data_IF_064741919711
#
_entry.id   IF_064741919711
#
_cell.length_a   1.000
_cell.length_b   1.000
_cell.length_c   1.000
_cell.angle_alpha   90.00
_cell.angle_beta   90.00
_cell.angle_gamma   90.00
#
_symmetry.space_group_name_H-M   'P 1'
#
loop_
_entity.id
_entity.type
_entity.pdbx_description
1 polymer ?
#
# COMPACT_ATOMS: atom_id res chain seq x y z
N UNK A 1 -4.26 -10.71 19.20
CA UNK A 1 -5.03 -9.65 19.16
C UNK A 1 -6.21 -9.23 18.88
N UNK A 2 -6.79 -8.77 19.45
CA UNK A 2 -8.22 -8.39 18.99
C UNK A 2 -8.63 -7.99 17.33
N UNK A 3 -9.45 -8.71 16.97
CA UNK A 3 -9.59 -7.91 15.89
C UNK A 3 -10.47 -6.84 16.13
N UNK A 4 -10.22 -5.77 15.38
CA UNK A 4 -11.26 -4.19 15.69
C UNK A 4 -12.45 -4.24 14.76
N UNK A 5 -13.74 -4.96 14.77
CA UNK A 5 -14.43 -5.08 13.63
C UNK A 5 -15.17 -3.84 12.48
N UNK A 6 -14.89 -2.21 14.07
CA UNK A 6 -15.77 -0.81 13.60
C UNK A 6 -14.61 -0.20 13.47
N UNK A 7 -14.83 1.21 13.12
CA UNK A 7 -14.31 2.20 12.89
C UNK A 7 -14.59 2.93 14.19
N UNK A 8 -15.65 2.80 15.21
CA UNK A 8 -15.79 3.60 16.33
C UNK A 8 -14.56 2.52 17.23
N UNK A 9 -14.46 1.46 17.15
CA UNK A 9 -13.67 0.68 18.08
C UNK A 9 -12.63 1.01 17.71
N UNK A 10 -11.87 1.29 16.64
CA UNK A 10 -10.78 1.41 16.12
C UNK A 10 -9.93 2.92 16.74
N UNK A 11 -11.21 3.79 16.35
CA UNK A 11 -10.71 5.21 17.06
C UNK A 11 -10.92 5.32 18.90
N UNK A 12 -11.53 4.82 19.60
CA UNK A 12 -11.60 4.52 20.87
C UNK A 12 -10.43 4.10 21.03
N UNK A 13 -10.30 2.90 20.92
CA UNK A 13 -8.48 1.77 21.06
C UNK A 13 -7.54 2.97 20.98
N UNK A 14 -7.32 3.87 19.66
CA UNK A 14 -6.41 4.74 19.03
C UNK A 14 -6.24 5.94 20.22
N UNK A 15 -7.56 6.72 20.68
CA UNK A 15 -7.94 7.76 21.82
C UNK A 15 -6.85 7.14 23.05
N UNK A 16 -7.37 5.73 23.63
CA UNK A 16 -7.07 5.36 24.38
C UNK A 16 -4.94 5.15 24.54
N UNK A 17 -4.82 4.58 23.26
CA UNK A 17 -3.21 4.35 22.61
C UNK A 17 -2.23 5.78 22.78
N UNK A 18 -3.10 6.59 22.22
CA UNK A 18 -2.08 8.00 22.22
C UNK A 18 -2.28 8.88 22.92
N UNK A 19 -3.41 8.36 24.01
CA UNK A 19 -3.59 9.46 25.56
C UNK A 19 -2.83 8.76 26.44
N UNK A 20 -2.17 7.40 26.63
CA UNK A 20 -1.21 6.86 26.51
C UNK A 20 0.18 6.87 26.65
N UNK A 21 0.79 7.31 25.45
CA UNK A 21 2.07 7.46 24.59
C UNK A 21 2.33 8.77 25.54
N UNK A 22 1.47 9.81 25.23
CA UNK A 22 1.49 11.03 25.74
C UNK A 22 1.66 11.11 26.95
N UNK A 23 1.29 9.93 27.89
CA UNK A 23 1.36 10.16 29.55
C UNK A 23 0.34 10.76 29.83
N UNK A 24 -1.01 10.61 29.66
CA UNK A 24 -2.21 11.74 30.10
C UNK A 24 -2.71 10.65 30.93
N UNK A 25 -2.95 11.16 31.69
CA UNK A 25 -4.37 10.13 32.59
C UNK A 25 -5.55 10.65 31.63
N UNK A 26 -6.72 10.07 32.09
CA UNK A 26 -8.10 10.21 31.58
C UNK A 26 -8.62 11.82 32.18
N UNK A 27 -8.41 12.57 33.18
CA UNK A 27 -8.63 13.45 33.86
C UNK A 27 -8.18 14.60 32.96
N UNK A 28 -6.70 14.71 32.60
CA UNK A 28 -5.88 15.28 32.33
C UNK A 28 -5.92 15.80 30.80
N UNK A 29 -6.96 14.63 30.08
CA UNK A 29 -6.72 14.76 28.66
C UNK A 29 -8.33 15.76 28.57
N UNK A 30 -8.94 15.31 29.45
CA UNK A 30 -10.45 16.10 30.14
C UNK A 30 -9.88 17.21 30.38
N UNK A 31 -9.78 17.77 31.13
CA UNK A 31 -8.87 19.00 31.59
C UNK A 31 -8.61 19.74 30.18
N UNK A 32 -7.44 19.20 29.59
CA UNK A 32 -7.44 19.85 27.96
C UNK A 32 -7.93 19.90 26.78
N UNK A 33 -9.25 19.20 26.77
CA UNK A 33 -10.16 19.34 25.86
C UNK A 33 -11.50 20.59 26.26
N UNK A 34 -11.53 20.56 28.01
CA UNK A 34 -12.37 21.59 28.39
C UNK A 34 -13.93 20.54 28.53
N UNK A 35 -13.86 18.86 28.53
CA UNK A 35 -14.59 18.18 28.65
C UNK A 35 -15.18 17.32 30.39
N UNK A 36 -15.88 16.90 30.35
CA UNK A 36 -16.08 15.87 31.86
C UNK A 36 -15.01 14.48 31.31
N UNK A 37 -14.52 14.09 32.72
CA UNK A 37 -13.66 12.87 32.69
C UNK A 37 -14.63 11.94 32.46
N UNK A 38 -15.71 11.61 32.30
CA UNK A 38 -16.73 10.49 32.18
C UNK A 38 -17.11 10.42 30.35
N UNK A 39 -16.70 12.03 29.87
CA UNK A 39 -16.55 11.60 28.31
C UNK A 39 -15.45 10.96 28.06
N UNK A 40 -14.36 11.10 28.06
CA UNK A 40 -13.12 10.27 27.88
C UNK A 40 -12.82 8.51 28.28
N UNK A 41 -13.75 8.48 29.19
CA UNK A 41 -13.88 7.37 29.73
C UNK A 41 -14.72 6.42 28.45
N UNK A 42 -16.03 7.11 28.46
CA UNK A 42 -17.36 6.83 27.45
C UNK A 42 -16.58 6.91 26.07
N UNK A 43 -15.53 7.63 25.70
CA UNK A 43 -14.93 7.32 24.12
C UNK A 43 -14.17 6.27 24.42
N UNK A 44 -13.02 6.36 25.17
CA UNK A 44 -12.16 4.95 25.19
C UNK A 44 -12.35 3.50 25.32
N UNK A 45 -13.72 3.55 26.28
CA UNK A 45 -14.27 2.12 26.00
C UNK A 45 -15.44 2.11 24.78
N UNK A 46 -15.57 2.93 24.16
CA UNK A 46 -16.01 2.52 22.60
C UNK A 46 -18.16 2.52 23.28
N UNK A 47 -18.41 2.69 24.15
CA UNK A 47 -19.85 3.46 24.34
C UNK A 47 -20.49 4.34 23.88
N UNK A 48 -19.61 5.44 23.16
CA UNK A 48 -20.36 6.93 22.63
C UNK A 48 -19.53 7.05 21.76
N UNK A 49 -19.54 7.51 21.09
CA UNK A 49 -18.38 7.84 19.69
C UNK A 49 -18.22 9.22 20.04
N UNK A 50 -16.75 9.86 19.85
CA UNK A 50 -16.61 11.01 19.88
C UNK A 50 -17.07 12.33 19.07
N UNK A 51 -16.91 13.16 19.29
CA UNK A 51 -17.42 14.04 18.18
C UNK A 51 -16.24 14.89 17.12
N UNK A 52 -16.65 15.16 16.06
CA UNK A 52 -15.11 15.37 14.96
C UNK A 52 -14.63 16.51 14.92
N UNK A 53 -15.26 17.66 15.84
CA UNK A 53 -14.13 18.62 16.45
C UNK A 53 -13.59 17.95 17.56
N UNK A 54 -13.98 17.57 18.42
CA UNK A 54 -13.24 17.07 19.49
C UNK A 54 -12.06 16.21 18.88
N UNK A 55 -12.06 14.91 18.18
CA UNK A 55 -11.39 14.31 17.57
C UNK A 55 -10.12 14.74 16.97
N UNK A 56 -10.53 16.06 16.15
CA UNK A 56 -9.50 17.05 15.54
C UNK A 56 -8.68 17.89 16.71
N UNK A 57 -8.91 18.20 17.65
CA UNK A 57 -8.50 18.42 19.03
C UNK A 57 -7.49 17.64 19.84
N UNK A 58 -7.84 16.35 19.57
CA UNK A 58 -7.14 15.33 20.25
C UNK A 58 -6.05 14.99 19.22
N UNK A 59 -5.83 14.81 18.10
CA UNK A 59 -5.14 14.67 17.40
C UNK A 59 -3.93 15.15 17.42
N UNK A 60 -4.25 16.94 16.91
CA UNK A 60 -3.04 18.04 17.82
C UNK A 60 -2.29 18.06 19.09
N UNK A 61 -3.27 17.43 20.13
CA UNK A 61 -2.88 17.52 21.49
C UNK A 61 -1.89 16.37 21.38
N UNK A 62 -2.14 14.99 20.61
CA UNK A 62 -1.30 13.68 20.65
C UNK A 62 0.01 13.49 19.49
N UNK A 63 0.38 15.11 18.69
CA UNK A 63 0.59 15.22 17.43
C UNK A 63 0.82 14.34 16.48
N UNK A 64 -0.99 13.81 16.26
CA UNK A 64 -0.77 12.76 14.84
C UNK A 64 -1.63 13.21 14.14
N UNK A 65 -1.57 12.38 13.18
CA UNK A 65 -3.20 13.11 12.13
C UNK A 65 -4.41 12.12 11.90
N UNK A 66 -5.54 12.83 11.25
CA UNK A 66 -6.69 12.20 11.24
C UNK A 66 -6.43 10.32 11.08
N UNK A 67 -5.30 10.92 10.21
CA UNK A 67 -5.49 8.98 9.23
C UNK A 67 -4.83 7.65 10.15
N UNK A 68 -3.73 8.27 11.09
CA UNK A 68 -3.32 7.77 11.89
C UNK A 68 -4.25 7.30 13.09
N UNK A 69 -5.12 8.54 13.87
CA UNK A 69 -6.45 8.02 14.69
C UNK A 69 -7.48 7.18 13.92
N UNK A 70 -7.55 7.08 12.70
CA UNK A 70 -8.60 5.68 11.95
C UNK A 70 -8.20 4.39 11.96
N UNK A 71 -6.66 3.96 12.26
CA UNK A 71 -5.77 3.21 12.05
C UNK A 71 -5.41 3.15 10.86
N UNK A 72 -5.98 3.96 10.05
CA UNK A 72 -5.59 3.74 8.19
C UNK A 72 -3.98 3.60 8.20
N UNK A 73 -3.28 2.81 8.13
CA UNK A 73 -2.22 2.16 7.91
C UNK A 73 -1.70 3.05 6.54
N UNK A 74 -0.89 3.92 6.24
CA UNK A 74 -0.89 4.26 4.55
C UNK A 74 0.33 3.31 4.74
N UNK A 75 -0.30 2.17 4.29
CA UNK A 75 0.77 0.98 3.30
C UNK A 75 1.71 1.57 2.01
N UNK A 76 0.96 2.92 1.73
CA UNK A 76 2.14 3.72 1.12
C UNK A 76 2.48 4.99 1.65
N UNK A 77 3.68 4.33 2.58
CA UNK A 77 4.80 5.54 2.33
C UNK A 77 5.35 5.52 1.26
N UNK A 78 4.71 6.27 0.39
CA UNK A 78 5.65 6.89 -0.75
C UNK A 78 6.10 7.93 0.05
N UNK A 79 7.30 7.51 0.28
CA UNK A 79 8.78 8.64 0.82
C UNK A 79 9.36 8.22 -0.47
N UNK A 80 9.13 9.95 -1.23
CA UNK A 80 9.94 9.71 -2.23
C UNK A 80 11.35 10.13 -1.93
N UNK A 81 12.19 9.05 -2.65
CA UNK A 81 13.80 9.25 -2.55
C UNK A 81 14.09 10.96 -2.49
N UNK A 82 15.09 11.44 -2.17
CA UNK A 82 15.87 12.52 -2.89
C UNK A 82 15.75 12.93 -4.17
N UNK A 83 16.22 12.01 -4.30
CA UNK A 83 16.09 11.68 -6.28
C UNK A 83 14.60 11.96 -6.92
N UNK A 84 13.77 11.50 -6.15
CA UNK A 84 12.29 11.39 -6.95
C UNK A 84 11.68 12.92 -6.36
N UNK A 85 11.80 13.30 -4.94
CA UNK A 85 11.79 14.82 -4.54
C UNK A 85 12.15 16.07 -5.73
N UNK A 86 14.13 15.74 -6.13
CA UNK A 86 14.38 16.78 -6.67
C UNK A 86 14.13 16.57 -8.09
N UNK A 87 13.33 15.16 -8.88
CA UNK A 87 12.64 15.21 -10.00
C UNK A 87 11.25 16.50 -10.16
N UNK A 88 10.40 15.56 -9.05
CA UNK A 88 9.22 16.94 -8.83
C UNK A 88 9.65 18.17 -8.79
N UNK A 89 10.27 18.61 -7.88
CA UNK A 89 10.66 20.00 -7.57
C UNK A 89 10.90 20.77 -9.01
N UNK A 90 12.07 20.22 -10.00
CA UNK A 90 12.17 20.70 -11.24
C UNK A 90 11.45 20.87 -12.48
N UNK A 91 10.64 19.44 -12.60
CA UNK A 91 9.63 19.65 -13.17
C UNK A 91 8.43 20.54 -12.85
N UNK A 92 8.09 21.12 -11.87
CA UNK A 92 7.29 21.82 -11.31
C UNK A 92 7.68 23.58 -12.46
N UNK A 93 9.15 24.01 -11.88
CA UNK A 93 9.48 24.60 -12.37
C UNK A 93 9.86 24.85 -13.82
N UNK A 94 9.61 23.94 -14.89
CA UNK A 94 9.75 24.39 -15.86
C UNK A 94 8.22 24.83 -16.90
N UNK A 95 8.84 25.30 -18.14
CA UNK A 95 7.98 26.13 -18.93
C UNK A 95 6.86 25.05 -19.36
N UNK A 96 5.60 25.33 -19.51
CA UNK A 96 4.35 24.37 -20.68
C UNK A 96 5.30 23.35 -21.33
N UNK A 97 6.27 23.99 -22.54
CA UNK A 97 6.68 22.86 -23.29
C UNK A 97 7.81 22.43 -22.85
N UNK A 98 8.64 22.57 -21.60
CA UNK A 98 9.43 22.05 -20.76
C UNK A 98 8.79 20.37 -20.43
N UNK A 99 7.49 20.87 -19.74
CA UNK A 99 6.93 19.61 -18.82
C UNK A 99 6.45 19.19 -19.96
N UNK A 100 5.58 19.20 -21.31
CA UNK A 100 5.32 18.55 -22.26
C UNK A 100 6.60 17.19 -23.16
N UNK A 101 7.69 17.94 -23.04
CA UNK A 101 8.64 17.13 -23.40
C UNK A 101 9.23 16.00 -22.93
N UNK A 102 9.19 15.94 -20.86
CA UNK A 102 9.71 15.55 -20.06
C UNK A 102 8.52 14.08 -20.26
N UNK A 103 7.02 14.20 -20.24
CA UNK A 103 5.94 13.68 -20.62
C UNK A 103 5.79 13.10 -21.64
N UNK A 104 6.19 13.57 -22.82
CA UNK A 104 6.68 12.57 -24.11
C UNK A 104 7.67 11.52 -23.41
N UNK A 105 8.93 11.91 -22.81
CA UNK A 105 10.28 11.26 -22.39
C UNK A 105 9.66 9.69 -21.31
N UNK A 106 8.46 10.03 -20.24
CA UNK A 106 8.43 9.01 -19.81
C UNK A 106 7.64 8.47 -20.50
N UNK A 107 6.35 8.39 -21.16
CA UNK A 107 5.84 7.97 -22.11
C UNK A 107 6.14 6.97 -22.64
N UNK A 108 7.34 7.34 -23.47
CA UNK A 108 7.66 6.83 -24.40
C UNK A 108 8.60 5.73 -24.14
N UNK A 109 9.46 5.87 -22.61
CA UNK A 109 10.15 4.54 -21.59
C UNK A 109 9.35 3.68 -21.17
N UNK A 110 8.25 3.84 -20.74
CA UNK A 110 6.89 3.21 -20.26
C UNK A 110 6.29 2.35 -21.35
N UNK A 111 6.15 2.75 -22.78
CA UNK A 111 5.62 2.21 -23.52
C UNK A 111 6.69 0.85 -24.04
N UNK A 112 8.20 1.23 -24.27
CA UNK A 112 9.28 0.68 -24.37
C UNK A 112 9.31 -0.48 -23.50
N UNK A 113 9.54 -0.19 -22.15
CA UNK A 113 9.59 -0.90 -20.75
C UNK A 113 8.30 -1.89 -20.91
N UNK A 114 7.25 -1.43 -21.64
CA UNK A 114 5.98 -2.53 -21.27
C UNK A 114 6.12 -3.30 -22.37
N UNK A 115 7.02 -3.13 -23.76
CA UNK A 115 7.09 -3.99 -25.23
C UNK A 115 8.00 -4.97 -24.81
N UNK A 116 8.79 -4.81 -23.91
CA UNK A 116 10.25 -5.48 -23.44
C UNK A 116 9.78 -7.00 -22.84
N UNK A 117 8.85 -5.92 -21.48
CA UNK A 117 8.70 -7.15 -20.60
C UNK A 117 7.23 -8.19 -21.67
N UNK A 118 6.85 -7.92 -22.88
CA UNK A 118 5.92 -8.81 -23.33
C UNK A 118 6.83 -9.91 -24.24
N UNK A 119 8.11 -9.23 -24.81
CA UNK A 119 8.83 -9.88 -25.78
C UNK A 119 9.09 -10.66 -24.73
N UNK A 120 9.56 -10.84 -23.18
CA UNK A 120 10.25 -11.53 -22.31
C UNK A 120 9.23 -12.60 -22.02
N UNK A 121 8.14 -12.26 -22.08
CA UNK A 121 7.33 -13.14 -21.31
C UNK A 121 7.01 -14.27 -22.78
N UNK A 122 6.91 -13.94 -23.83
CA UNK A 122 6.48 -14.36 -25.15
C UNK A 122 8.16 -15.23 -25.59
N UNK A 123 9.26 -15.04 -24.84
CA UNK A 123 10.17 -16.23 -24.99
C UNK A 123 10.40 -17.46 -24.32
N UNK A 124 9.49 -17.62 -23.63
CA UNK A 124 9.36 -18.91 -22.56
C UNK A 124 8.91 -20.06 -23.18
N UNK A 125 8.33 -20.28 -24.08
CA UNK A 125 7.58 -21.18 -24.90
C UNK A 125 8.60 -21.98 -25.64
N UNK A 126 9.39 -21.42 -25.99
CA UNK A 126 10.24 -21.91 -27.36
C UNK A 126 11.27 -22.83 -26.38
N UNK A 127 11.40 -22.98 -25.44
CA UNK A 127 12.92 -23.11 -24.58
C UNK A 127 12.48 -24.84 -23.97
N UNK A 128 11.20 -24.82 -23.98
CA UNK A 128 10.03 -25.89 -23.30
C UNK A 128 10.21 -26.91 -24.56
N UNK A 129 9.84 -26.65 -26.15
CA UNK A 129 9.76 -27.38 -27.03
C UNK A 129 10.93 -28.41 -27.58
N UNK A 130 12.50 -27.41 -27.02
CA UNK A 130 13.49 -27.60 -27.52
C UNK A 130 14.09 -28.99 -26.83
N UNK A 131 13.24 -29.03 -25.30
CA UNK A 131 13.39 -30.55 -24.55
C UNK A 131 12.74 -31.33 -24.44
N UNK A 132 11.94 -31.48 -25.34
CA UNK A 132 10.39 -32.25 -25.49
C UNK A 132 10.85 -33.39 -26.80
N UNK A 133 12.13 -33.54 -27.34
CA UNK A 133 12.62 -34.23 -28.39
C UNK A 133 13.82 -35.11 -27.87
N UNK A 134 12.86 -35.83 -26.57
CA UNK A 134 13.55 -36.81 -25.95
C UNK A 134 12.84 -38.52 -27.05
N UNK A 135 13.67 -38.57 -27.77
CA UNK A 135 13.64 -39.92 -28.68
C UNK A 135 13.94 -40.73 -27.62
N UNK A 136 12.90 -41.17 -26.95
CA UNK A 136 12.75 -42.33 -26.08
C UNK A 136 13.18 -44.08 -26.95
N UNK A 137 13.41 -44.90 -26.15
CA UNK A 137 13.58 -46.00 -27.07
C UNK A 137 11.92 -46.55 -26.92
N UNK A 138 11.13 -46.41 -26.12
CA UNK A 138 9.77 -46.70 -26.25
C UNK A 138 9.25 -46.39 -27.55
N UNK A 139 9.28 -44.91 -28.15
CA UNK A 139 8.88 -43.96 -29.02
C UNK A 139 9.32 -44.94 -30.17
N UNK A 140 10.93 -45.18 -30.39
CA UNK A 140 11.15 -46.29 -31.39
C UNK A 140 10.68 -47.48 -31.48
N UNK A 141 10.57 -48.05 -30.18
CA UNK A 141 10.04 -49.45 -30.62
C UNK A 141 8.51 -49.31 -30.56
N UNK A 142 7.50 -48.60 -30.44
CA UNK A 142 5.79 -48.46 -30.78
C UNK A 142 6.27 -48.67 -32.35
N UNK A 143 7.29 -47.38 -32.99
CA UNK A 143 7.24 -47.18 -34.28
C UNK A 143 7.59 -48.25 -35.03
N UNK A 144 8.65 -49.34 -34.61
CA UNK A 144 8.68 -50.31 -35.01
C UNK A 144 7.50 -51.45 -35.06
N UNK A 145 6.72 -51.43 -34.20
CA UNK A 145 5.93 -52.41 -34.48
C UNK A 145 4.74 -52.16 -35.43
N UNK A 146 3.93 -50.96 -35.29
CA UNK A 146 3.69 -50.97 -36.78
C UNK A 146 3.84 -50.98 -37.39
N UNK A 147 5.24 -51.14 -38.14
CA UNK A 147 5.89 -51.01 -39.17
C UNK A 147 5.49 -52.95 -39.84
N UNK A 148 5.84 -53.67 -39.07
CA UNK A 148 5.58 -54.92 -38.67
C UNK A 148 4.08 -55.47 -39.34
N UNK A 149 2.77 -54.21 -38.54
CA UNK A 149 1.49 -54.66 -39.25
C UNK A 149 1.34 -54.08 -40.21
N UNK A 150 1.86 -53.80 -41.10
CA UNK A 150 1.73 -53.18 -42.89
C UNK A 150 2.14 -54.20 -43.98
#
# INVERSE_FOLDING_TARGET
>A
MKHLKTIKEKISHNIRCFRELNKLTQKQLAEKLGVKHNAISSWESGTNAVDIEILLEMCKIFGVTINEMYGIENKEKQYLSPNEMKLIKSYRTLTSSGKESIDKTISNLLEYERNLKIELENKEPELMAAHNDDNSEEQQELMKQDLEEL
#
